data_IF_969728299624
#
_entry.id   IF_969728299624
#
_cell.length_a   1.000
_cell.length_b   1.000
_cell.length_c   1.000
_cell.angle_alpha   90.00
_cell.angle_beta   90.00
_cell.angle_gamma   90.00
#
_symmetry.space_group_name_H-M   'P 1'
#
loop_
_entity.id
_entity.type
_entity.pdbx_description
1 polymer ?
#
# COMPACT_ATOMS: atom_id res chain seq x y z
N UNK A 1 16.69 1.34 -6.92
CA UNK A 1 15.99 1.78 -5.38
C UNK A 1 15.17 2.96 -5.75
N UNK A 2 13.71 2.27 -5.29
CA UNK A 2 12.69 2.68 -5.68
C UNK A 2 12.50 4.15 -4.58
N UNK A 3 12.25 5.17 -5.56
CA UNK A 3 12.06 6.89 -4.80
C UNK A 3 10.82 6.80 -4.33
N UNK A 4 10.33 7.11 -3.35
CA UNK A 4 8.93 7.58 -3.25
C UNK A 4 8.42 8.73 -3.67
N UNK A 5 9.54 10.19 -4.45
CA UNK A 5 8.78 10.96 -5.12
C UNK A 5 8.71 10.39 -6.31
N UNK A 6 9.41 9.44 -7.21
CA UNK A 6 9.15 8.90 -8.65
C UNK A 6 7.24 8.28 -8.25
N UNK A 7 7.29 7.64 -7.34
CA UNK A 7 6.00 7.13 -7.22
C UNK A 7 4.91 8.05 -7.00
N UNK A 8 5.22 9.12 -6.69
CA UNK A 8 4.13 9.87 -6.06
C UNK A 8 3.65 11.20 -7.63
N UNK A 9 5.14 11.01 -8.38
CA UNK A 9 4.85 11.85 -9.61
C UNK A 9 4.18 10.96 -10.62
N UNK A 10 4.10 9.41 -10.77
CA UNK A 10 4.07 8.55 -11.79
C UNK A 10 2.12 8.01 -11.36
N UNK A 11 1.83 7.87 -10.31
CA UNK A 11 0.45 7.29 -9.82
C UNK A 11 -0.54 8.02 -9.29
N UNK A 12 -1.68 8.45 -9.63
CA UNK A 12 -1.97 8.84 -8.77
C UNK A 12 -2.88 7.98 -7.75
N UNK A 13 -2.87 8.89 -6.47
CA UNK A 13 -3.63 8.32 -5.31
C UNK A 13 -2.89 8.67 -3.85
N UNK A 14 -3.12 8.14 -2.60
CA UNK A 14 -2.70 8.99 -1.19
C UNK A 14 -1.90 8.05 -1.32
N UNK A 15 -0.44 8.75 -0.38
CA UNK A 15 0.48 7.86 -0.08
C UNK A 15 1.01 8.24 1.44
N UNK A 16 0.73 7.44 2.06
CA UNK A 16 0.97 7.71 4.02
C UNK A 16 2.31 7.31 4.36
N UNK A 17 3.46 7.33 5.05
CA UNK A 17 4.36 7.08 5.36
C UNK A 17 4.43 7.32 7.11
N UNK A 18 5.17 5.77 6.93
CA UNK A 18 4.94 5.49 8.87
C UNK A 18 4.04 5.88 9.69
N UNK A 19 2.44 5.47 8.71
CA UNK A 19 0.93 5.31 9.37
C UNK A 19 0.77 3.68 9.83
N UNK A 20 -0.29 4.25 10.59
CA UNK A 20 -1.22 3.05 10.77
C UNK A 20 -2.02 2.52 10.17
N UNK A 21 -2.66 1.33 10.16
CA UNK A 21 -3.33 0.56 9.20
C UNK A 21 -4.46 1.33 9.60
N UNK A 22 -5.33 1.71 10.94
CA UNK A 22 -6.34 1.11 11.27
C UNK A 22 -6.90 3.08 10.96
N UNK A 23 -6.09 4.04 10.51
CA UNK A 23 -6.34 5.19 10.19
C UNK A 23 -6.56 5.54 8.44
N UNK A 24 -6.48 4.38 7.77
CA UNK A 24 -7.08 3.72 6.67
C UNK A 24 -8.56 3.55 6.05
N UNK A 25 -9.09 2.90 7.13
CA UNK A 25 -10.43 2.08 6.81
C UNK A 25 -10.33 0.88 7.02
N UNK A 26 -9.42 0.07 7.87
CA UNK A 26 -8.33 -1.14 7.94
C UNK A 26 -8.68 -1.23 9.70
N UNK A 27 -10.11 -1.28 9.88
CA UNK A 27 -10.76 -1.27 11.68
C UNK A 27 -9.93 -1.91 12.47
N UNK A 28 -9.61 -3.36 11.47
CA UNK A 28 -9.59 -4.90 12.45
C UNK A 28 -8.10 -4.95 12.72
N UNK A 29 -6.92 -3.89 11.92
CA UNK A 29 -5.43 -4.21 11.86
C UNK A 29 -4.87 -3.19 12.43
N UNK A 30 -4.35 -3.35 13.66
CA UNK A 30 -3.28 -2.53 14.57
C UNK A 30 -2.25 -3.22 14.26
N UNK A 31 -1.78 -2.43 12.95
CA UNK A 31 -0.31 -2.48 12.37
C UNK A 31 0.72 -0.91 11.77
N UNK A 32 1.90 -1.16 11.77
CA UNK A 32 2.43 0.31 11.38
C UNK A 32 2.68 -0.19 9.44
N UNK A 33 2.70 0.67 8.88
CA UNK A 33 3.64 0.14 7.51
C UNK A 33 4.36 1.14 7.20
N UNK A 34 5.23 0.99 6.85
CA UNK A 34 5.99 2.04 6.05
C UNK A 34 6.06 2.65 5.15
N UNK A 35 5.09 2.24 4.29
CA UNK A 35 4.32 3.06 3.31
C UNK A 35 2.85 2.28 3.14
N UNK A 36 1.76 3.06 3.03
CA UNK A 36 0.61 2.73 3.01
C UNK A 36 0.47 3.60 1.49
N UNK A 37 -0.44 3.28 0.67
CA UNK A 37 -1.00 3.38 -0.89
C UNK A 37 -2.21 3.31 -1.22
N UNK A 38 -2.99 4.26 -1.38
CA UNK A 38 -4.61 4.11 -2.31
C UNK A 38 -4.48 4.51 -3.41
N UNK A 39 -4.04 3.44 -4.74
CA UNK A 39 -4.47 4.12 -5.59
C UNK A 39 -5.97 4.48 -6.23
N UNK A 40 -5.80 5.61 -7.24
CA UNK A 40 -7.28 6.11 -7.34
C UNK A 40 -7.77 5.40 -8.20
N UNK A 41 -7.38 4.04 -8.57
CA UNK A 41 -7.75 3.65 -10.17
C UNK A 41 -7.54 2.30 -10.66
N UNK A 42 -7.92 1.36 -11.58
CA UNK A 42 -7.33 -0.06 -11.87
C UNK A 42 -6.22 0.92 -12.67
N UNK A 43 -5.49 1.34 -13.32
CA UNK A 43 -4.47 2.18 -14.36
C UNK A 43 -3.45 1.95 -13.63
N UNK A 44 -3.45 2.74 -12.02
CA UNK A 44 -2.72 3.25 -11.36
C UNK A 44 -2.61 2.07 -10.60
N UNK A 45 -3.15 1.50 -9.98
CA UNK A 45 -3.14 0.00 -9.33
C UNK A 45 -2.09 -1.21 -10.45
N UNK A 46 -1.97 -1.38 -11.54
CA UNK A 46 -1.58 -1.68 -12.26
C UNK A 46 0.38 -1.52 -12.68
N UNK A 47 0.33 0.11 -12.98
CA UNK A 47 1.32 0.75 -12.93
C UNK A 47 1.94 0.34 -11.82
N UNK A 48 1.59 0.95 -10.25
CA UNK A 48 1.74 1.16 -9.16
C UNK A 48 3.03 -1.03 -9.05
N UNK A 49 1.67 -1.81 -9.06
CA UNK A 49 1.82 -3.05 -8.51
C UNK A 49 3.41 -3.46 -9.88
N UNK A 50 3.04 -2.74 -11.28
CA UNK A 50 4.87 -2.75 -12.06
C UNK A 50 5.88 -2.45 -11.43
N UNK A 51 6.25 -1.37 -10.82
CA UNK A 51 6.71 -0.43 -10.41
C UNK A 51 7.48 -0.94 -9.01
N UNK A 52 6.43 -1.41 -8.16
CA UNK A 52 7.32 -2.30 -7.21
C UNK A 52 7.69 -3.62 -7.16
N UNK A 53 7.28 -4.14 -8.28
CA UNK A 53 7.89 -5.54 -8.29
C UNK A 53 9.22 -5.15 -9.33
N UNK A 54 8.95 -4.22 -10.27
CA UNK A 54 10.69 -4.47 -11.00
C UNK A 54 11.91 -3.61 -10.00
N UNK A 55 11.41 -2.68 -8.57
CA UNK A 55 12.40 -2.47 -7.99
C UNK A 55 12.59 -3.62 -6.73
N UNK A 56 11.79 -4.33 -6.55
CA UNK A 56 11.70 -5.87 -5.80
C UNK A 56 11.83 -5.43 -4.49
N UNK A 57 10.41 -4.34 -4.42
CA UNK A 57 10.07 -3.55 -3.14
C UNK A 57 9.01 -4.61 -2.25
N UNK A 58 9.26 -4.64 -1.30
CA UNK A 58 8.26 -5.80 -0.54
C UNK A 58 6.81 -4.71 -0.61
N UNK A 59 5.99 -5.69 -0.91
CA UNK A 59 4.18 -5.03 -1.01
C UNK A 59 3.34 -6.03 -1.19
N UNK A 60 2.29 -5.66 -0.38
CA UNK A 60 1.34 -6.34 -0.21
C UNK A 60 -0.44 -5.33 -0.42
N UNK A 61 -1.11 -6.42 -0.63
CA UNK A 61 -2.47 -5.73 -1.25
C UNK A 61 -3.59 -6.50 -0.78
N UNK A 62 -4.00 -5.77 0.50
CA UNK A 62 -5.20 -5.23 1.26
C UNK A 62 -6.90 -4.64 0.93
N UNK A 63 -7.69 -5.59 0.71
CA UNK A 63 -8.66 -4.65 0.57
C UNK A 63 -9.16 -4.23 2.38
N UNK A 64 -10.00 -3.05 2.46
CA UNK A 64 -10.49 -2.36 3.89
C UNK A 64 -11.48 -3.55 4.41
N UNK A 65 -12.26 -4.41 3.75
CA UNK A 65 -12.40 -5.12 4.88
C UNK A 65 -12.31 -6.63 4.95
N UNK A 66 -11.19 -6.91 4.60
CA UNK A 66 -10.44 -8.13 4.81
C UNK A 66 -9.95 -8.29 6.44
N UNK A 67 -9.15 -9.23 6.52
CA UNK A 67 -8.77 -10.08 7.40
C UNK A 67 -7.48 -10.12 7.12
N UNK A 68 -6.79 -9.45 7.69
CA UNK A 68 -4.86 -9.44 7.54
C UNK A 68 -4.26 -9.55 9.27
N UNK A 69 -3.47 -10.39 9.43
CA UNK A 69 -2.94 -10.38 10.66
C UNK A 69 -1.47 -9.97 10.39
N UNK A 70 -0.56 -8.85 11.02
CA UNK A 70 0.60 -8.22 11.38
C UNK A 70 1.53 -8.66 12.42
N UNK A 71 1.93 -9.99 12.70
CA UNK A 71 2.24 -11.15 13.80
C UNK A 71 3.30 -9.83 14.79
N UNK A 72 3.96 -9.21 14.12
CA UNK A 72 4.70 -8.32 14.84
C UNK A 72 4.42 -7.02 14.95
N UNK A 73 3.05 -6.53 14.61
CA UNK A 73 2.24 -5.32 14.95
C UNK A 73 3.16 -4.09 13.82
N UNK A 74 3.55 -4.88 12.47
CA UNK A 74 4.38 -3.79 11.19
C UNK A 74 4.53 -4.60 10.34
N UNK A 75 4.60 -3.89 9.03
CA UNK A 75 4.82 -4.35 7.58
C UNK A 75 6.05 -3.33 7.25
N UNK A 76 6.80 -3.99 7.21
CA UNK A 76 8.18 -3.81 6.21
C UNK A 76 8.12 -3.56 4.86
N UNK A 77 7.52 -2.54 4.69
CA UNK A 77 7.24 -2.36 2.82
C UNK A 77 6.40 -1.51 2.57
N UNK A 78 5.20 -1.43 1.64
CA UNK A 78 4.45 -1.18 1.17
C UNK A 78 2.62 -2.06 1.29
N UNK A 79 1.80 -1.55 1.94
CA UNK A 79 0.73 -1.53 1.78
C UNK A 79 -0.47 -0.95 0.96
N UNK A 80 -0.84 -1.87 0.27
CA UNK A 80 -1.26 -1.26 -0.99
C UNK A 80 -2.93 -1.45 -0.41
N UNK A 81 -4.13 -0.66 0.02
CA UNK A 81 -5.39 -0.41 0.51
C UNK A 81 -5.99 0.12 -1.05
N UNK A 82 -7.07 -1.33 -1.04
CA UNK A 82 -7.81 -0.86 -2.47
C UNK A 82 -8.88 -2.04 -2.17
N UNK A 83 -10.28 -1.99 -2.76
CA UNK A 83 -11.39 -2.73 -3.01
C UNK A 83 -11.47 -2.58 -4.71
N UNK A 84 -10.52 -2.26 -5.67
CA UNK A 84 -10.29 -2.34 -6.82
C UNK A 84 -10.20 -3.71 -7.40
N UNK A 85 -10.95 -4.44 -8.21
CA UNK A 85 -11.04 -5.89 -9.13
C UNK A 85 -9.67 -5.41 -10.06
N UNK A 86 -8.52 -6.81 -9.91
CA UNK A 86 -7.49 -6.87 -10.85
C UNK A 86 -7.82 -6.79 -12.50
#
# INVERSE_FOLDING_TARGET
MLRLDELRADIDGDFFVHDELKHHEVDKVNAVADLIIKPSGRKDLKKLLVMLEKNSFPHIVINSKGRVVFPDGRFHGAVIVTDIKL
#
